data_IF_046871162896
#
_entry.id   IF_046871162896
#
_cell.length_a   1.000
_cell.length_b   1.000
_cell.length_c   1.000
_cell.angle_alpha   90.00
_cell.angle_beta   90.00
_cell.angle_gamma   90.00
#
_symmetry.space_group_name_H-M   'P 1'
#
loop_
_entity.id
_entity.type
_entity.pdbx_description
1 polymer ?
#
# COMPACT_ATOMS: atom_id res chain seq x y z
N UNK A 1 9.10 -7.99 -4.80
CA UNK A 1 8.30 -7.05 -3.77
C UNK A 1 6.90 -6.94 -4.19
N UNK A 2 5.84 -7.85 -3.70
CA UNK A 2 4.63 -8.36 -4.13
C UNK A 2 4.27 -8.17 -2.60
N UNK A 3 2.54 -7.94 -2.59
CA UNK A 3 1.63 -7.96 -1.39
C UNK A 3 1.83 -9.86 -0.88
N UNK A 4 2.41 -9.70 0.38
CA UNK A 4 2.22 -11.03 0.79
C UNK A 4 0.93 -12.36 0.93
N UNK A 5 -0.57 -11.18 0.73
CA UNK A 5 -1.59 -11.57 0.17
C UNK A 5 -2.26 -10.68 -0.87
N UNK A 6 -2.92 -11.46 -1.42
CA UNK A 6 -3.89 -10.71 -2.83
C UNK A 6 -4.59 -9.10 -2.20
N UNK A 7 -4.88 -8.11 -2.40
CA UNK A 7 -5.78 -7.30 -2.37
C UNK A 7 -7.12 -7.77 -2.30
N UNK A 8 -7.62 -9.07 -3.16
CA UNK A 8 -8.99 -9.91 -2.96
C UNK A 8 -9.13 -10.34 -1.90
N UNK A 9 -7.71 -11.04 -1.17
CA UNK A 9 -7.78 -11.83 -0.29
C UNK A 9 -8.16 -10.77 1.56
N UNK A 10 -7.32 -10.06 0.71
CA UNK A 10 -7.77 -9.09 2.39
C UNK A 10 -9.29 -8.69 2.07
N UNK A 11 -9.56 -7.71 0.99
CA UNK A 11 -11.21 -7.22 1.50
C UNK A 11 -12.17 -8.48 0.92
N UNK A 12 -11.99 -9.99 0.85
CA UNK A 12 -12.80 -10.90 0.79
C UNK A 12 -12.57 -10.98 2.76
N UNK A 13 -11.54 -11.15 3.48
CA UNK A 13 -11.94 -11.24 4.73
C UNK A 13 -12.24 -10.24 5.82
N UNK A 14 -11.69 -9.03 5.33
CA UNK A 14 -12.90 -8.07 5.95
C UNK A 14 -14.46 -8.26 5.59
N UNK A 15 -14.87 -8.34 4.77
CA UNK A 15 -16.39 -8.51 4.00
C UNK A 15 -16.87 -9.53 5.50
N UNK A 16 -16.14 -11.13 5.12
CA UNK A 16 -16.54 -11.81 5.94
C UNK A 16 -16.45 -12.02 7.27
N UNK A 17 -15.41 -10.63 8.06
CA UNK A 17 -16.03 -10.40 9.32
C UNK A 17 -16.53 -9.38 9.34
N UNK A 18 -17.78 -9.31 8.61
CA UNK A 18 -18.42 -8.07 9.05
C UNK A 18 -18.21 -6.57 9.30
N UNK A 19 -16.74 -6.30 8.39
CA UNK A 19 -16.11 -5.10 8.11
C UNK A 19 -16.26 -4.53 6.96
N UNK A 20 -16.86 -3.65 7.06
CA UNK A 20 -17.50 -2.41 6.14
C UNK A 20 -16.24 -1.63 5.63
N UNK A 21 -15.17 -1.77 4.72
CA UNK A 21 -14.60 -1.16 3.93
C UNK A 21 -14.78 0.32 4.06
N UNK A 22 -14.03 1.09 4.47
CA UNK A 22 -14.36 2.67 3.92
C UNK A 22 -13.62 3.86 3.32
N UNK A 23 -12.78 2.88 3.49
CA UNK A 23 -11.42 3.89 2.30
C UNK A 23 -10.50 3.08 1.95
N UNK A 24 -10.24 3.34 0.80
CA UNK A 24 -8.59 2.18 0.69
C UNK A 24 -8.44 3.00 -0.67
N UNK A 25 -6.61 3.70 -0.40
CA UNK A 25 -6.15 3.94 -0.95
C UNK A 25 -4.44 3.40 -1.12
N UNK A 26 -3.75 3.30 -2.23
CA UNK A 26 -2.47 3.01 -2.94
C UNK A 26 -1.52 4.00 -3.01
N UNK A 27 -0.35 3.46 -2.57
CA UNK A 27 0.57 4.88 -3.15
C UNK A 27 1.74 4.15 -3.63
N UNK A 28 2.54 5.34 -4.40
CA UNK A 28 3.45 5.05 -5.38
C UNK A 28 4.99 5.11 -4.44
N UNK A 29 4.61 4.79 -3.60
CA UNK A 29 5.97 5.38 -2.63
C UNK A 29 6.07 4.58 -1.57
N UNK A 30 7.42 4.72 -0.67
CA UNK A 30 7.34 4.08 0.50
C UNK A 30 7.47 5.42 1.67
N UNK A 31 6.71 5.36 2.82
CA UNK A 31 6.71 6.15 3.66
C UNK A 31 8.30 6.02 4.48
N UNK A 32 8.70 4.97 4.44
CA UNK A 32 10.01 4.81 4.94
C UNK A 32 10.93 4.82 4.16
N UNK A 33 12.50 5.12 4.22
CA UNK A 33 14.07 4.73 3.64
C UNK A 33 14.05 3.33 3.92
N UNK A 34 13.88 2.45 3.01
CA UNK A 34 14.24 1.54 3.09
C UNK A 34 15.28 1.12 1.99
N UNK A 35 16.53 -0.06 2.11
CA UNK A 35 17.52 -0.24 1.38
C UNK A 35 17.13 -0.19 -0.17
N UNK A 36 17.89 0.47 -1.18
CA UNK A 36 17.95 1.06 -2.70
C UNK A 36 16.80 1.70 -2.26
N UNK A 37 16.57 3.04 -1.89
CA UNK A 37 15.34 4.00 -2.32
C UNK A 37 16.33 4.78 -1.88
N UNK A 38 15.21 5.83 -3.46
CA UNK A 38 16.16 7.33 -3.01
C UNK A 38 14.87 8.23 -2.89
N UNK A 39 15.28 8.97 -1.98
CA UNK A 39 14.48 10.42 -1.55
C UNK A 39 13.66 11.12 -2.96
N UNK A 40 12.65 10.78 -2.88
CA UNK A 40 11.48 11.98 -4.36
C UNK A 40 10.92 12.95 -3.48
N UNK A 41 10.24 12.92 -2.59
CA UNK A 41 9.77 14.47 -1.37
C UNK A 41 9.90 14.04 0.08
N UNK A 42 9.80 14.44 0.77
CA UNK A 42 9.90 14.70 2.28
C UNK A 42 8.55 13.45 2.65
N UNK A 43 9.03 12.26 3.31
CA UNK A 43 8.03 11.51 3.70
C UNK A 43 7.88 10.33 2.35
N UNK A 44 9.12 10.96 1.04
CA UNK A 44 8.06 9.78 -0.42
C UNK A 44 9.42 9.31 -0.53
N UNK A 45 10.02 7.76 -0.19
CA UNK A 45 10.85 6.85 -1.12
C UNK A 45 10.43 6.01 -1.90
N UNK A 46 11.10 6.28 -3.27
CA UNK A 46 11.07 5.14 -4.48
C UNK A 46 12.25 4.52 -4.58
N UNK A 47 12.09 3.39 -5.22
CA UNK A 47 13.26 2.78 -5.93
C UNK A 47 13.80 3.25 -7.08
N UNK A 48 15.35 3.22 -6.81
CA UNK A 48 15.77 4.09 -8.31
C UNK A 48 15.56 3.64 -9.39
N UNK A 49 16.18 2.24 -9.50
CA UNK A 49 15.39 1.28 -10.66
C UNK A 49 13.86 1.59 -11.10
N UNK A 50 13.47 1.92 -10.41
CA UNK A 50 11.76 2.30 -10.64
C UNK A 50 11.29 3.59 -10.47
N UNK A 51 11.95 4.91 -10.47
CA UNK A 51 11.86 5.75 -10.26
C UNK A 51 10.58 6.20 -10.89
N UNK A 52 10.54 5.82 -12.77
CA UNK A 52 10.09 6.18 -13.54
C UNK A 52 8.62 5.35 -14.13
N UNK A 53 8.27 4.29 -12.54
CA UNK A 53 7.23 3.22 -12.94
C UNK A 53 6.56 4.03 -11.29
N UNK A 54 5.43 4.24 -11.72
CA UNK A 54 4.65 4.47 -10.58
C UNK A 54 3.87 3.02 -10.20
N UNK A 55 3.87 2.35 -9.02
CA UNK A 55 3.74 1.01 -8.76
C UNK A 55 3.77 0.97 -7.28
N UNK A 56 2.49 0.42 -6.81
CA UNK A 56 1.88 0.98 -5.44
C UNK A 56 3.03 0.00 -4.51
N UNK A 57 3.24 0.82 -3.76
CA UNK A 57 4.43 0.30 -2.58
C UNK A 57 4.08 0.01 -1.09
N UNK A 58 3.14 0.73 -0.65
CA UNK A 58 2.24 0.31 0.76
C UNK A 58 0.55 0.85 0.19
N UNK A 59 -0.49 0.54 0.99
CA UNK A 59 -1.96 0.94 0.93
C UNK A 59 -2.36 1.10 2.53
N UNK A 60 -2.96 1.99 2.32
CA UNK A 60 -4.17 2.70 3.20
C UNK A 60 -5.47 1.75 3.46
N UNK A 61 -6.20 1.45 4.56
CA UNK A 61 -7.40 0.44 4.70
C UNK A 61 -8.02 1.01 5.87
N UNK A 62 -9.04 1.87 5.93
CA UNK A 62 -9.70 2.22 6.80
C UNK A 62 -11.24 1.41 6.85
N UNK A 63 -11.47 0.46 8.01
CA UNK A 63 -13.47 -0.61 7.58
C UNK A 63 -13.73 -0.27 8.95
N UNK A 64 -15.08 -0.32 9.38
CA UNK A 64 -16.14 -0.25 10.31
C UNK A 64 -16.74 -1.47 10.20
N UNK A 65 -16.96 -2.02 11.64
CA UNK A 65 -17.31 -3.39 11.82
C UNK A 65 -18.94 -2.74 11.86
N UNK A 66 -19.56 -3.99 11.24
CA UNK A 66 -21.04 -3.72 11.45
C UNK A 66 -21.65 -4.05 13.03
#
# INVERSE_FOLDING_TARGET
CWWNHSLSEIFIALESNGLKLQSFAEFDYSPYCIKGTVKRQEGQYVLENRAKQSLPYVFTLKATKK
#
